data_IF_404221474847
#
_entry.id   IF_404221474847
#
_cell.length_a   1.000
_cell.length_b   1.000
_cell.length_c   1.000
_cell.angle_alpha   90.00
_cell.angle_beta   90.00
_cell.angle_gamma   90.00
#
_symmetry.space_group_name_H-M   'P 1'
#
loop_
_entity.id
_entity.type
_entity.pdbx_description
1 polymer ?
#
# COMPACT_ATOMS: atom_id res chain seq x y z
N UNK A 1 19.57 95.62 7.91
CA UNK A 1 20.86 94.32 8.54
C UNK A 1 20.02 93.05 7.54
N UNK A 2 20.19 92.59 6.89
CA UNK A 2 19.27 91.78 6.16
C UNK A 2 19.70 89.97 6.65
N UNK A 3 18.72 89.06 6.59
CA UNK A 3 18.94 87.48 6.88
C UNK A 3 18.33 86.97 5.90
N UNK A 4 18.43 86.36 5.30
CA UNK A 4 18.28 84.80 4.55
C UNK A 4 17.06 84.12 5.10
N UNK A 5 16.42 83.66 3.42
CA UNK A 5 15.18 82.32 3.57
C UNK A 5 15.99 81.15 4.10
N UNK A 6 14.61 80.49 4.83
CA UNK A 6 15.05 78.96 4.67
C UNK A 6 14.01 78.36 4.48
N UNK A 7 13.70 77.57 3.56
CA UNK A 7 12.77 76.52 3.06
C UNK A 7 13.07 74.88 3.85
N UNK A 8 11.19 74.37 4.27
CA UNK A 8 11.61 73.42 5.24
C UNK A 8 10.35 72.74 5.65
N UNK A 9 10.13 71.75 3.96
CA UNK A 9 9.69 70.61 4.58
C UNK A 9 8.77 70.23 5.30
N UNK A 10 7.55 69.84 4.97
CA UNK A 10 5.99 69.49 5.66
C UNK A 10 6.17 67.99 5.80
N UNK A 11 6.20 67.34 7.00
CA UNK A 11 6.56 66.11 7.04
C UNK A 11 4.87 65.48 7.19
N UNK A 12 3.99 65.07 6.70
CA UNK A 12 3.04 64.30 6.95
C UNK A 12 3.27 62.49 7.42
N UNK A 13 3.15 62.22 8.60
CA UNK A 13 3.14 60.96 8.93
C UNK A 13 1.92 60.45 8.80
N UNK A 14 1.52 59.76 7.56
CA UNK A 14 0.83 58.73 7.76
C UNK A 14 1.44 57.06 8.37
N UNK A 15 0.62 57.27 9.78
CA UNK A 15 0.39 55.57 10.47
C UNK A 15 -0.21 54.75 9.10
N UNK A 16 0.20 54.16 8.57
CA UNK A 16 -0.78 53.05 7.64
C UNK A 16 -0.77 51.34 8.75
N UNK A 17 -1.66 51.13 9.50
CA UNK A 17 -1.57 49.92 10.02
C UNK A 17 -1.46 48.76 8.87
N UNK A 18 -0.38 47.69 9.27
CA UNK A 18 -0.52 46.44 8.14
C UNK A 18 -0.75 45.70 9.36
N UNK A 19 -1.84 45.28 9.32
CA UNK A 19 -2.50 43.97 9.86
C UNK A 19 -1.84 42.72 8.58
N UNK A 20 -1.06 41.99 9.02
CA UNK A 20 -0.63 40.81 8.44
C UNK A 20 -1.58 39.90 8.99
N UNK A 21 -2.76 39.62 7.97
CA UNK A 21 -3.32 38.72 7.91
C UNK A 21 -2.33 37.34 7.81
N UNK A 22 -2.16 36.10 8.99
CA UNK A 22 -1.87 35.18 8.94
C UNK A 22 -2.85 34.14 7.92
N UNK A 23 -2.35 34.01 7.02
CA UNK A 23 -3.09 32.96 5.86
C UNK A 23 -2.63 31.61 6.46
N UNK A 24 -3.84 30.82 7.06
CA UNK A 24 -3.80 29.42 7.37
C UNK A 24 -2.75 28.71 6.20
N UNK A 25 -1.41 28.44 6.33
CA UNK A 25 -0.91 27.58 5.67
C UNK A 25 -1.49 26.37 5.08
N UNK A 26 -2.23 26.05 4.77
CA UNK A 26 -2.76 24.67 4.34
C UNK A 26 -1.11 23.74 3.83
N UNK A 27 -0.86 23.06 4.61
CA UNK A 27 -0.08 21.17 4.22
C UNK A 27 -0.66 21.00 3.69
N UNK A 28 -0.32 20.95 2.16
CA UNK A 28 -0.90 20.00 1.05
C UNK A 28 0.14 19.05 0.73
N UNK A 29 -0.01 18.15 2.09
CA UNK A 29 0.89 17.29 1.62
C UNK A 29 0.06 16.39 0.79
N UNK A 30 0.84 16.36 -0.81
CA UNK A 30 0.59 15.72 -1.81
C UNK A 30 -0.01 14.19 -1.22
N UNK A 31 -1.16 13.77 -1.32
CA UNK A 31 -1.89 12.82 -1.14
C UNK A 31 -1.32 10.68 -1.86
N UNK A 32 0.09 11.16 -2.56
CA UNK A 32 1.14 10.38 -3.08
C UNK A 32 2.17 9.89 -2.35
N UNK A 33 2.40 11.12 -1.12
CA UNK A 33 3.94 10.62 -0.50
C UNK A 33 3.25 9.50 0.40
N UNK A 34 2.28 8.60 1.13
CA UNK A 34 2.33 7.88 1.98
C UNK A 34 1.23 6.34 1.54
N UNK A 35 0.14 6.76 -0.06
CA UNK A 35 0.10 5.50 -0.99
C UNK A 35 1.13 5.04 -1.34
N UNK A 36 0.26 3.67 -1.80
CA UNK A 36 1.35 2.75 -2.79
C UNK A 36 0.32 2.57 -3.98
N UNK A 37 1.13 3.56 -4.48
CA UNK A 37 0.38 3.62 -6.53
C UNK A 37 1.41 3.68 -7.52
N UNK A 38 0.75 3.04 -8.41
CA UNK A 38 1.52 3.01 -9.39
C UNK A 38 0.99 1.43 -10.23
N UNK A 39 2.04 0.81 -10.95
CA UNK A 39 1.84 -0.67 -11.97
C UNK A 39 3.16 -1.31 -10.81
N UNK A 40 3.09 -2.49 -10.73
CA UNK A 40 3.95 -3.23 -9.42
C UNK A 40 3.89 -4.59 -10.05
N UNK A 41 4.69 -5.68 -9.97
CA UNK A 41 5.41 -6.58 -10.37
C UNK A 41 5.13 -7.44 -9.45
N UNK A 42 4.08 -8.44 -9.04
CA UNK A 42 3.84 -9.40 -8.02
C UNK A 42 4.54 -10.87 -8.25
N UNK A 43 5.25 -11.15 -6.90
CA UNK A 43 5.54 -12.64 -7.47
C UNK A 43 5.42 -13.19 -6.53
N UNK A 44 4.89 -14.51 -6.56
CA UNK A 44 4.87 -15.53 -5.58
C UNK A 44 5.68 -16.82 -5.39
N UNK A 45 6.31 -16.74 -4.76
CA UNK A 45 7.09 -17.94 -4.85
C UNK A 45 6.83 -19.22 -4.53
N UNK A 46 6.92 -20.43 -5.36
CA UNK A 46 6.36 -21.28 -5.01
C UNK A 46 7.39 -22.50 -4.91
N UNK A 47 8.42 -22.25 -5.02
CA UNK A 47 9.53 -23.31 -4.69
C UNK A 47 10.32 -23.06 -3.30
N UNK A 48 9.33 -22.30 -2.59
CA UNK A 48 10.04 -21.86 -0.83
C UNK A 48 8.79 -22.17 -0.40
N UNK A 49 7.24 -22.80 -0.99
CA UNK A 49 6.16 -22.50 -0.21
C UNK A 49 6.08 -23.81 0.67
N UNK A 50 5.29 -23.09 1.49
CA UNK A 50 4.74 -24.64 2.91
C UNK A 50 3.24 -24.95 2.55
N UNK A 51 2.74 -26.08 2.45
CA UNK A 51 1.96 -26.53 2.68
C UNK A 51 1.35 -27.25 4.46
N UNK A 52 0.87 -26.64 5.05
CA UNK A 52 -0.10 -26.64 5.88
C UNK A 52 1.55 -26.97 7.21
N UNK A 53 2.22 -26.28 6.98
CA UNK A 53 3.87 -26.08 7.50
C UNK A 53 4.97 -27.22 7.51
N UNK A 54 4.65 -27.68 6.30
CA UNK A 54 5.29 -28.79 5.25
C UNK A 54 5.85 -27.75 3.86
N UNK A 55 6.87 -28.28 3.72
CA UNK A 55 7.97 -27.63 2.16
C UNK A 55 7.48 -28.66 1.36
N UNK A 56 7.17 -27.97 0.42
CA UNK A 56 6.06 -28.31 -0.52
C UNK A 56 6.08 -27.25 -1.89
N UNK A 57 6.76 -27.66 -2.95
CA UNK A 57 7.20 -27.11 -3.99
C UNK A 57 5.81 -26.41 -4.65
N UNK A 58 5.29 -25.36 -4.61
CA UNK A 58 4.06 -24.94 -5.75
C UNK A 58 4.33 -24.03 -7.32
N UNK A 59 3.38 -23.82 -7.86
CA UNK A 59 3.72 -23.07 -9.04
C UNK A 59 4.21 -21.98 -8.77
N UNK A 60 5.52 -20.99 -8.82
CA UNK A 60 5.45 -20.05 -8.45
C UNK A 60 4.71 -19.06 -9.63
N UNK A 61 4.20 -17.90 -9.01
CA UNK A 61 3.17 -16.95 -10.36
C UNK A 61 3.59 -15.56 -9.92
N UNK A 62 3.88 -15.08 -11.03
CA UNK A 62 4.21 -13.82 -11.14
C UNK A 62 3.26 -12.69 -12.34
N UNK A 63 2.55 -11.80 -11.64
CA UNK A 63 1.51 -10.85 -12.01
C UNK A 63 2.19 -9.74 -11.83
N UNK A 64 1.00 -8.72 -12.76
CA UNK A 64 1.62 -7.64 -13.01
C UNK A 64 -0.21 -6.62 -11.95
N UNK A 65 0.32 -6.50 -10.81
CA UNK A 65 -0.57 -5.40 -10.30
C UNK A 65 -0.64 -3.65 -10.81
N UNK A 66 -2.11 -3.33 -10.70
CA UNK A 66 -2.18 -2.06 -10.96
C UNK A 66 -2.93 -1.11 -9.25
N UNK A 67 -2.26 -0.62 -8.83
CA UNK A 67 -2.14 -0.57 -7.31
C UNK A 67 -2.70 1.17 -7.68
N UNK A 68 -4.14 1.31 -6.78
CA UNK A 68 -4.67 2.46 -6.56
C UNK A 68 -5.13 2.60 -5.00
N UNK A 69 -4.25 4.02 -4.13
CA UNK A 69 -4.66 3.66 -2.70
C UNK A 69 -5.11 5.74 -2.26
N UNK A 70 -5.87 5.75 -1.38
CA UNK A 70 -5.98 7.08 -0.63
C UNK A 70 -5.95 6.76 0.82
N UNK A 71 -5.13 7.80 1.40
CA UNK A 71 -4.64 7.46 2.89
C UNK A 71 -5.57 8.89 3.57
N UNK A 72 -5.91 8.35 4.87
CA UNK A 72 -6.66 9.38 5.59
C UNK A 72 -5.81 10.05 7.18
N UNK A 73 -4.63 8.67 7.40
CA UNK A 73 -3.62 9.30 7.75
C UNK A 73 -2.54 8.32 7.32
N UNK A 74 -0.98 8.79 8.06
CA UNK A 74 0.12 7.74 7.95
C UNK A 74 -0.23 6.22 8.35
N UNK A 75 0.17 5.14 7.24
CA UNK A 75 -0.42 4.12 8.42
C UNK A 75 -1.78 3.50 8.36
N UNK A 76 -2.51 4.41 7.30
CA UNK A 76 -4.29 4.23 7.50
C UNK A 76 -4.28 4.31 6.24
N UNK A 77 -4.26 3.63 5.21
CA UNK A 77 -4.69 3.77 3.67
C UNK A 77 -5.77 2.10 3.18
N UNK A 78 -6.16 2.86 1.92
CA UNK A 78 -7.52 2.00 1.51
C UNK A 78 -7.46 1.96 0.11
N UNK A 79 -7.47 0.96 -0.38
CA UNK A 79 -7.97 0.83 -1.92
C UNK A 79 -7.96 -0.24 -2.94
N UNK A 80 -7.76 -0.24 -3.96
CA UNK A 80 -7.88 -1.56 -4.82
C UNK A 80 -6.54 -2.15 -5.49
N UNK A 81 -6.77 -3.26 -5.76
CA UNK A 81 -5.64 -3.91 -6.71
C UNK A 81 -6.21 -4.31 -7.78
N UNK A 82 -5.59 -4.02 -8.93
CA UNK A 82 -6.23 -4.55 -10.26
C UNK A 82 -5.25 -6.04 -10.91
N UNK A 83 -5.13 -7.23 -10.87
CA UNK A 83 -4.35 -8.11 -11.36
C UNK A 83 -4.76 -8.24 -13.27
N UNK A 84 -3.39 -8.37 -13.75
CA UNK A 84 -3.88 -8.99 -15.06
C UNK A 84 -4.29 -10.39 -15.03
N UNK A 85 -4.09 -11.10 -13.95
CA UNK A 85 -4.93 -12.52 -13.81
C UNK A 85 -6.04 -12.55 -13.97
N UNK A 86 -6.91 -10.79 -13.90
CA UNK A 86 -8.14 -11.05 -14.39
C UNK A 86 -9.44 -10.47 -12.77
N UNK A 87 -8.37 -10.31 -11.57
CA UNK A 87 -9.27 -10.05 -10.60
C UNK A 87 -9.32 -8.70 -9.87
N UNK A 88 -9.64 -8.21 -8.89
CA UNK A 88 -9.53 -6.85 -8.50
C UNK A 88 -10.19 -7.63 -6.72
N UNK A 89 -9.14 -6.31 -6.29
CA UNK A 89 -9.26 -6.58 -5.02
C UNK A 89 -9.16 -5.42 -3.72
N UNK A 90 -9.51 -5.43 -2.58
CA UNK A 90 -9.69 -4.45 -1.70
C UNK A 90 -7.98 -4.07 -1.27
N UNK A 91 -7.27 -3.43 -1.20
CA UNK A 91 -5.81 -3.33 -0.62
C UNK A 91 -6.04 -2.30 0.62
N UNK A 92 -5.88 -2.69 1.84
CA UNK A 92 -5.30 -1.87 3.18
C UNK A 92 -4.22 -1.67 3.85
N UNK A 93 -4.11 -1.13 4.77
CA UNK A 93 -2.68 -0.77 5.22
C UNK A 93 -2.68 -1.03 6.73
N UNK A 94 -2.23 -1.33 7.60
CA UNK A 94 -2.37 -1.02 8.97
C UNK A 94 -0.60 -1.51 9.59
N UNK A 95 -0.75 -0.34 10.55
CA UNK A 95 0.66 -0.12 11.31
C UNK A 95 1.71 -0.32 10.31
N UNK A 96 2.05 0.27 9.07
CA UNK A 96 2.68 -0.02 8.20
C UNK A 96 3.02 -1.48 6.92
N UNK A 97 1.98 -2.36 7.05
CA UNK A 97 1.95 -3.41 6.67
C UNK A 97 0.82 -3.20 5.85
N UNK A 98 0.98 -3.76 4.17
CA UNK A 98 -0.19 -3.78 3.48
C UNK A 98 -0.72 -5.09 3.70
N UNK A 99 -2.35 -5.13 3.33
CA UNK A 99 -2.93 -6.48 3.17
C UNK A 99 -3.91 -6.03 2.20
N UNK A 100 -3.63 -7.29 1.13
CA UNK A 100 -4.89 -7.61 -0.07
C UNK A 100 -6.00 -8.86 0.20
N UNK A 101 -6.82 -8.72 -0.06
CA UNK A 101 -7.49 -10.16 0.28
C UNK A 101 -8.20 -10.69 -0.91
N UNK A 102 -8.28 -11.86 -1.89
CA UNK A 102 -9.03 -11.87 -3.18
C UNK A 102 -9.34 -13.62 -2.82
N UNK A 103 -10.92 -13.54 -3.00
CA UNK A 103 -11.47 -14.44 -2.92
C UNK A 103 -11.07 -15.75 -3.82
N UNK A 104 -10.49 -16.70 -4.34
CA UNK A 104 -10.32 -17.71 -5.18
C UNK A 104 -11.46 -18.82 -5.17
N UNK A 105 -12.64 -18.38 -6.15
CA UNK A 105 -13.58 -19.44 -6.32
C UNK A 105 -13.02 -20.79 -7.39
N UNK A 106 -13.82 -21.66 -6.84
CA UNK A 106 -13.56 -23.07 -6.80
C UNK A 106 -12.14 -23.79 -6.89
N UNK A 107 -11.34 -23.63 -6.01
CA UNK A 107 -10.33 -23.54 -5.83
C UNK A 107 -9.81 -24.90 -5.08
N UNK A 108 -10.60 -25.52 -4.08
CA UNK A 108 -10.38 -26.74 -3.10
C UNK A 108 -11.30 -28.03 -3.73
N UNK A 109 -11.23 -28.85 -4.87
CA UNK A 109 -11.63 -29.55 -5.18
C UNK A 109 -12.69 -30.42 -4.09
N UNK A 110 -13.57 -30.88 -4.01
CA UNK A 110 -14.59 -32.29 -3.00
C UNK A 110 -14.37 -33.36 -4.50
N UNK A 111 -14.36 -34.49 -2.75
CA UNK A 111 -15.38 -35.43 -3.48
C UNK A 111 -15.95 -36.00 -4.22
N UNK A 112 -17.27 -35.42 -4.27
CA UNK A 112 -18.36 -35.07 -4.52
C UNK A 112 -18.19 -34.36 -6.22
N UNK A 113 -17.13 -34.12 -6.44
CA UNK A 113 -17.52 -33.24 -7.79
C UNK A 113 -17.36 -31.86 -7.76
N UNK A 114 -18.02 -31.07 -6.47
CA UNK A 114 -18.08 -30.06 -6.00
C UNK A 114 -16.59 -28.96 -6.15
N UNK A 115 -16.48 -27.88 -5.41
CA UNK A 115 -15.36 -27.34 -5.53
C UNK A 115 -15.73 -25.94 -4.61
N UNK A 116 -14.82 -26.08 -3.36
CA UNK A 116 -15.05 -24.68 -2.37
C UNK A 116 -13.80 -23.60 -2.28
N UNK A 117 -14.57 -22.14 -2.30
CA UNK A 117 -13.49 -20.99 -2.51
C UNK A 117 -12.33 -21.59 -1.48
N UNK A 118 -11.08 -20.64 -2.06
CA UNK A 118 -10.39 -20.21 -0.95
C UNK A 118 -10.21 -19.01 -0.58
N UNK A 119 -9.40 -18.78 0.37
CA UNK A 119 -8.72 -17.22 0.51
C UNK A 119 -8.11 -17.30 0.41
N UNK A 120 -7.12 -16.30 -0.43
CA UNK A 120 -5.88 -15.63 -0.38
C UNK A 120 -6.01 -14.54 0.07
N UNK A 121 -5.01 -14.39 1.10
CA UNK A 121 -4.35 -13.04 1.36
C UNK A 121 -2.79 -12.74 1.17
N UNK A 122 -2.34 -11.67 0.79
CA UNK A 122 -1.01 -10.91 0.56
C UNK A 122 -0.81 -10.39 1.63
N UNK A 123 0.02 -10.49 2.77
CA UNK A 123 0.95 -9.14 3.50
C UNK A 123 2.19 -8.88 3.17
N UNK A 124 2.19 -7.69 3.57
CA UNK A 124 3.41 -7.03 2.73
C UNK A 124 3.90 -5.80 3.52
N UNK A 125 5.29 -5.70 3.43
CA UNK A 125 5.88 -4.35 4.01
C UNK A 125 7.20 -3.96 2.78
N UNK A 126 7.18 -2.59 2.81
CA UNK A 126 8.39 -2.33 2.57
C UNK A 126 9.47 -1.91 3.37
N UNK A 127 10.75 -3.15 2.35
CA UNK A 127 11.99 -3.46 3.26
C UNK A 127 13.29 -2.96 2.69
N UNK A 128 13.95 -3.23 3.28
CA UNK A 128 15.47 -3.24 2.55
C UNK A 128 15.72 -4.22 1.55
N UNK A 129 16.54 -3.59 0.60
CA UNK A 129 17.30 -5.03 -0.60
C UNK A 129 17.51 -6.36 0.34
N UNK A 130 17.66 -6.43 1.43
CA UNK A 130 18.64 -7.64 1.68
C UNK A 130 16.76 -8.09 2.90
N UNK A 131 15.85 -7.74 2.69
CA UNK A 131 15.03 -8.36 3.54
C UNK A 131 14.78 -8.17 4.99
N UNK A 132 15.58 -7.88 5.67
CA UNK A 132 16.11 -7.47 6.95
C UNK A 132 15.42 -6.68 7.59
N UNK A 133 14.94 -5.21 7.09
CA UNK A 133 14.33 -4.43 7.66
C UNK A 133 13.46 -3.83 7.34
N UNK A 134 12.29 -3.23 7.69
CA UNK A 134 11.42 -2.48 7.09
C UNK A 134 11.75 -0.82 7.04
N UNK A 135 12.04 -0.31 5.41
CA UNK A 135 12.01 0.60 4.98
C UNK A 135 11.26 1.51 3.97
N UNK A 136 10.62 2.63 4.51
CA UNK A 136 9.71 3.33 4.13
C UNK A 136 10.36 3.84 2.60
N UNK A 137 11.22 4.01 2.37
CA UNK A 137 11.87 4.75 1.16
C UNK A 137 12.41 3.10 -0.14
N UNK A 138 11.84 2.07 0.19
CA UNK A 138 12.42 0.96 -0.23
C UNK A 138 11.12 1.09 -1.54
N UNK A 139 11.84 0.64 -3.11
CA UNK A 139 10.97 0.41 -3.95
C UNK A 139 10.84 -1.40 -4.47
N UNK A 140 10.99 -2.08 -3.13
CA UNK A 140 10.96 -3.06 -3.10
C UNK A 140 9.80 -4.04 -1.84
N UNK A 141 9.13 -4.24 -1.52
CA UNK A 141 8.27 -4.90 -0.70
C UNK A 141 8.41 -6.17 -0.63
N UNK A 142 8.35 -7.03 0.56
CA UNK A 142 8.15 -8.29 0.42
C UNK A 142 7.52 -8.96 1.66
N UNK A 143 6.86 -9.99 2.15
CA UNK A 143 6.27 -10.41 2.84
C UNK A 143 5.76 -12.30 2.21
N UNK A 144 4.18 -12.61 2.53
CA UNK A 144 3.34 -13.75 2.53
C UNK A 144 2.43 -13.66 1.29
N UNK A 145 2.30 -14.57 0.88
CA UNK A 145 1.40 -14.82 -0.73
C UNK A 145 0.65 -16.16 0.86
N UNK A 146 -0.46 -16.06 1.18
CA UNK A 146 -1.10 -17.22 1.95
C UNK A 146 -2.36 -17.45 1.38
N UNK A 147 -2.57 -19.24 0.99
CA UNK A 147 -3.86 -18.99 0.23
C UNK A 147 -4.53 -20.07 1.51
N UNK A 148 -5.82 -20.02 2.13
CA UNK A 148 -6.59 -20.95 3.01
C UNK A 148 -8.03 -21.13 2.30
N UNK A 149 -7.93 -22.99 2.65
CA UNK A 149 -9.45 -23.22 2.26
C UNK A 149 -10.21 -22.91 3.13
N UNK A 150 -11.42 -22.69 2.97
CA UNK A 150 -12.89 -22.46 3.61
C UNK A 150 -13.48 -23.63 4.65
N UNK A 151 -12.95 -23.26 5.91
CA UNK A 151 -13.39 -24.27 6.96
C UNK A 151 -14.30 -24.72 6.97
N UNK A 152 -14.51 -26.21 7.40
CA UNK A 152 -15.39 -27.50 6.81
C UNK A 152 -16.12 -27.34 5.34
N UNK A 153 -15.39 -26.98 4.67
CA UNK A 153 -15.43 -26.96 3.08
C UNK A 153 -15.30 -28.28 2.79
N UNK A 154 -16.07 -29.72 1.68
CA UNK A 154 -15.60 -30.89 1.59
C UNK A 154 -16.02 -31.46 2.32
N UNK A 155 -16.63 -31.11 3.71
CA UNK A 155 -16.40 -31.44 4.69
C UNK A 155 -15.56 -32.30 5.45
N UNK A 156 -14.43 -31.45 5.24
CA UNK A 156 -12.89 -31.79 5.79
C UNK A 156 -12.76 -30.75 6.65
N UNK A 157 -12.58 -30.28 8.20
CA UNK A 157 -12.30 -29.52 8.97
C UNK A 157 -10.64 -29.42 9.29
N UNK A 158 -9.99 -29.86 8.04
CA UNK A 158 -8.91 -29.70 8.33
C UNK A 158 -8.50 -29.14 6.91
N UNK A 159 -8.71 -27.13 6.94
CA UNK A 159 -8.25 -26.77 5.80
C UNK A 159 -7.09 -26.84 5.12
N UNK A 160 -7.01 -26.70 3.99
CA UNK A 160 -5.43 -26.96 3.20
C UNK A 160 -5.10 -24.94 3.60
N UNK A 161 -3.69 -24.64 3.88
CA UNK A 161 -2.97 -23.76 4.13
C UNK A 161 -1.87 -23.90 3.28
N UNK A 162 -1.91 -22.96 2.27
CA UNK A 162 -0.24 -22.64 1.61
C UNK A 162 0.00 -21.16 1.80
N UNK A 163 1.37 -21.45 2.11
CA UNK A 163 1.80 -19.94 2.23
C UNK A 163 3.51 -20.11 1.44
N UNK A 164 3.60 -19.11 1.11
CA UNK A 164 4.22 -18.39 -0.32
C UNK A 164 5.60 -17.31 -0.06
N UNK A 165 6.57 -17.29 0.23
CA UNK A 165 7.22 -16.01 -0.08
C UNK A 165 6.78 -15.05 -1.06
N UNK A 166 6.12 -13.65 -0.74
CA UNK A 166 6.04 -12.66 -1.91
C UNK A 166 6.85 -11.58 -1.88
N UNK A 167 7.03 -11.14 -3.21
CA UNK A 167 8.01 -10.01 -3.46
C UNK A 167 6.79 -9.12 -4.40
N UNK A 168 6.71 -7.78 -4.28
CA UNK A 168 6.17 -6.86 -4.92
C UNK A 168 7.40 -5.78 -5.24
N UNK A 169 7.50 -5.30 -6.66
CA UNK A 169 8.42 -4.68 -7.19
C UNK A 169 7.82 -3.14 -8.23
N UNK A 170 8.21 -2.30 -7.72
CA UNK A 170 7.38 -1.10 -8.78
C UNK A 170 7.93 -1.23 -9.95
N UNK A 171 7.38 -1.35 -11.56
CA UNK A 171 7.39 -0.78 -12.87
C UNK A 171 7.68 -0.09 -13.09
N UNK A 172 8.56 1.45 -12.92
CA UNK A 172 8.96 2.33 -12.92
C UNK A 172 8.21 3.56 -13.29
#
# INVERSE_FOLDING_TARGET
>A
MTALIASGATVAAALAVTITALQPTSASATGNDWGLNGTYIATSNGEWSRTNAVFEDQPSLRSTWTISTQCSYPGECTGSVDSDFGWSAPIYQKSGVWYVKHQIDDWVPCVDGTSAPGLQEFRFAPTTPNGDRIDPDSKTLVGEDRTTGQSGACGINRPVFINMPFKLTKTD
#
